data_IF_558569144893
#
_entry.id   IF_558569144893
#
_cell.length_a   1.000
_cell.length_b   1.000
_cell.length_c   1.000
_cell.angle_alpha   90.00
_cell.angle_beta   90.00
_cell.angle_gamma   90.00
#
_symmetry.space_group_name_H-M   'P 1'
#
loop_
_entity.id
_entity.type
_entity.pdbx_description
1 polymer ?
#
# COMPACT_ATOMS: atom_id res chain seq x y z
N UNK A 1 9.61 -42.11 -2.09
CA UNK A 1 9.38 -40.80 -0.78
C UNK A 1 9.67 -39.29 -1.43
N UNK A 2 8.26 -38.92 -0.30
CA UNK A 2 8.05 -37.43 -0.79
C UNK A 2 8.43 -36.41 -0.34
N UNK A 3 9.88 -35.93 -1.43
CA UNK A 3 10.31 -34.33 -0.50
C UNK A 3 9.43 -33.79 -0.36
N UNK A 4 8.78 -33.63 0.75
CA UNK A 4 7.89 -32.36 0.89
C UNK A 4 8.47 -30.59 1.70
N UNK A 5 9.13 -30.55 0.13
CA UNK A 5 9.77 -29.00 0.42
C UNK A 5 8.75 -28.14 0.90
N UNK A 6 8.92 -27.79 2.29
CA UNK A 6 8.56 -26.93 2.96
C UNK A 6 9.57 -25.44 2.56
N UNK A 7 8.86 -25.17 1.84
CA UNK A 7 9.13 -23.27 1.39
C UNK A 7 9.29 -22.69 2.63
N UNK A 8 10.15 -21.84 3.55
CA UNK A 8 10.71 -21.54 4.08
C UNK A 8 9.43 -20.06 4.02
N UNK A 9 8.55 -20.17 5.80
CA UNK A 9 7.19 -19.77 6.35
C UNK A 9 7.85 -18.16 5.68
N UNK A 10 7.60 -17.28 5.23
CA UNK A 10 8.27 -15.93 4.94
C UNK A 10 7.63 -15.20 5.62
N UNK A 11 8.55 -15.25 7.46
CA UNK A 11 7.31 -14.77 8.04
C UNK A 11 7.42 -12.96 7.87
N UNK A 12 6.39 -12.35 7.41
CA UNK A 12 5.83 -10.81 6.91
C UNK A 12 5.41 -10.24 8.63
N UNK A 13 6.96 -9.45 8.96
CA UNK A 13 6.82 -8.25 9.50
C UNK A 13 6.00 -7.17 9.50
N UNK A 14 5.55 -6.48 10.54
CA UNK A 14 5.22 -5.04 10.97
C UNK A 14 6.08 -3.73 10.09
N UNK A 15 6.08 -2.98 9.54
CA UNK A 15 6.36 -2.07 8.37
C UNK A 15 6.96 -2.33 7.25
N UNK A 16 7.39 -4.41 7.40
CA UNK A 16 7.30 -4.43 5.91
C UNK A 16 6.33 -4.45 4.54
N UNK A 17 6.77 -4.07 3.42
CA UNK A 17 5.98 -3.74 2.34
C UNK A 17 5.18 -5.12 1.69
N UNK A 18 4.37 -5.41 1.18
CA UNK A 18 4.14 -6.77 0.25
C UNK A 18 2.77 -6.51 -0.84
N UNK A 19 3.44 -7.17 -1.73
CA UNK A 19 1.72 -7.59 -2.80
C UNK A 19 0.95 -8.73 -1.58
N UNK A 20 -0.55 -8.07 -2.21
CA UNK A 20 -1.49 -8.84 -1.55
C UNK A 20 -2.61 -8.82 -3.09
N UNK A 21 -3.55 -9.49 -2.98
CA UNK A 21 -4.53 -9.04 -3.85
C UNK A 21 -6.00 -8.94 -3.06
N UNK A 22 -6.51 -7.45 -3.04
CA UNK A 22 -7.25 -6.55 -1.82
C UNK A 22 -8.17 -5.73 -2.73
N UNK A 23 -9.43 -5.90 -1.49
CA UNK A 23 -10.69 -4.87 -2.12
C UNK A 23 -9.85 -3.71 -1.66
N UNK A 24 -10.44 -2.88 -2.35
CA UNK A 24 -10.33 -1.12 -2.48
C UNK A 24 -11.41 -0.71 -2.57
N UNK A 25 -11.88 0.67 -1.78
CA UNK A 25 -13.27 0.71 -2.05
C UNK A 25 -12.65 1.94 -2.92
N UNK A 26 -14.11 2.24 -3.94
CA UNK A 26 -14.06 3.03 -4.75
C UNK A 26 -13.82 4.68 -4.54
N UNK A 27 -13.44 5.73 -5.00
CA UNK A 27 -13.25 6.82 -4.53
C UNK A 27 -11.75 8.12 -3.68
N UNK A 28 -10.50 6.91 -3.70
CA UNK A 28 -9.52 7.70 -3.75
C UNK A 28 -8.68 8.09 -4.79
N UNK A 29 -8.82 7.61 -6.21
CA UNK A 29 -8.31 7.87 -7.18
C UNK A 29 -9.59 8.73 -8.32
N UNK A 30 -9.17 9.60 -9.49
CA UNK A 30 -9.76 10.10 -10.32
C UNK A 30 -9.88 9.38 -11.44
N UNK A 31 -10.47 8.64 -12.39
CA UNK A 31 -10.37 8.32 -13.76
C UNK A 31 -9.46 8.77 -14.42
N UNK A 32 -8.36 8.61 -14.67
CA UNK A 32 -7.59 9.19 -15.71
C UNK A 32 -8.36 9.52 -17.10
N UNK A 33 -7.89 10.78 -17.09
CA UNK A 33 -8.93 11.95 -17.61
C UNK A 33 -8.43 11.04 -19.80
N UNK A 34 -7.25 9.97 -20.21
CA UNK A 34 -7.92 9.61 -20.77
C UNK A 34 -7.45 7.93 -20.62
N UNK A 35 -8.46 6.84 -21.45
CA UNK A 35 -8.47 5.41 -21.13
C UNK A 35 -7.45 4.77 -21.32
N UNK A 36 -6.09 5.46 -22.12
CA UNK A 36 -4.95 4.78 -22.34
C UNK A 36 -3.84 5.20 -21.62
N UNK A 37 -4.02 6.15 -20.58
CA UNK A 37 -2.89 6.13 -19.61
C UNK A 37 -3.16 5.77 -18.28
N UNK A 38 -3.89 4.66 -18.08
CA UNK A 38 -4.36 4.64 -16.88
C UNK A 38 -3.65 2.98 -16.12
N UNK A 39 -3.15 2.61 -15.08
CA UNK A 39 -2.29 1.55 -15.39
C UNK A 39 -3.50 0.40 -14.82
N UNK A 40 -3.39 -1.00 -15.04
CA UNK A 40 -4.23 -1.72 -14.86
C UNK A 40 -4.45 -1.91 -13.58
N UNK A 41 -4.22 -1.64 -12.42
CA UNK A 41 -4.63 -1.68 -11.09
C UNK A 41 -5.57 -0.61 -10.77
N UNK A 42 -4.95 0.55 -11.54
CA UNK A 42 -6.08 1.90 -11.41
C UNK A 42 -7.29 1.65 -11.67
N UNK A 43 -7.29 1.10 -12.70
CA UNK A 43 -8.71 0.65 -13.82
C UNK A 43 -9.16 -0.49 -12.97
N UNK A 44 -8.66 -1.06 -12.46
CA UNK A 44 -9.64 -2.31 -11.68
C UNK A 44 -10.39 -1.37 -10.31
N UNK A 45 -9.82 -0.47 -9.48
CA UNK A 45 -10.33 -0.04 -8.31
C UNK A 45 -11.20 0.90 -9.41
N UNK A 46 -11.07 1.81 -10.33
CA UNK A 46 -12.01 2.41 -10.99
C UNK A 46 -13.35 1.57 -11.30
N UNK A 47 -12.96 0.41 -12.01
CA UNK A 47 -13.89 -0.48 -12.59
C UNK A 47 -14.87 -1.03 -11.45
N UNK A 48 -14.62 -0.71 -9.90
CA UNK A 48 -14.82 -1.68 -8.54
C UNK A 48 -14.80 -3.21 -8.58
N UNK A 49 -14.01 -3.41 -9.68
CA UNK A 49 -13.66 -5.31 -9.71
C UNK A 49 -12.75 -5.25 -8.62
N UNK A 50 -13.16 -6.24 -7.90
CA UNK A 50 -12.43 -7.44 -6.86
C UNK A 50 -11.94 -8.43 -7.02
N UNK A 51 -10.83 -8.94 -6.77
CA UNK A 51 -9.73 -7.75 -5.71
C UNK A 51 -8.96 -7.60 -6.86
N UNK A 52 -7.57 -6.41 -6.58
CA UNK A 52 -6.37 -6.11 -7.31
C UNK A 52 -5.87 -6.09 -6.23
N UNK A 53 -4.60 -6.89 -7.41
CA UNK A 53 -3.10 -6.80 -6.77
C UNK A 53 -2.27 -5.54 -6.46
N UNK A 54 -2.08 -5.47 -5.38
CA UNK A 54 -1.50 -3.72 -4.81
C UNK A 54 -0.38 -3.96 -3.49
N UNK A 55 0.33 -3.13 -3.77
CA UNK A 55 1.41 -3.26 -2.84
C UNK A 55 0.83 -2.54 -1.54
N UNK A 56 0.98 -3.15 -0.26
CA UNK A 56 0.51 -2.57 1.19
C UNK A 56 1.84 -2.49 2.04
N UNK A 57 1.32 -1.65 2.93
CA UNK A 57 2.53 -1.52 4.37
C UNK A 57 1.58 -2.65 5.46
N UNK A 58 2.44 -3.39 5.85
CA UNK A 58 1.78 -4.19 7.24
C UNK A 58 2.41 -3.24 8.53
N UNK A 59 0.74 -2.72 8.92
CA UNK A 59 1.21 -1.33 9.94
C UNK A 59 1.09 -2.32 11.25
N UNK A 60 -0.14 -3.43 11.53
CA UNK A 60 -0.46 -4.50 12.53
C UNK A 60 -0.68 -5.77 12.20
N UNK A 61 -0.89 -6.45 13.05
CA UNK A 61 -1.67 -7.51 13.28
C UNK A 61 -3.03 -7.95 13.96
N UNK A 62 -3.73 -8.21 13.91
CA UNK A 62 -4.91 -8.27 14.69
C UNK A 62 -4.64 -9.39 15.90
N UNK A 63 -5.66 -9.21 16.99
CA UNK A 63 -5.39 -9.71 18.16
C UNK A 63 -5.35 -11.16 18.18
N UNK A 64 -6.62 -11.67 17.56
CA UNK A 64 -6.62 -12.89 17.01
C UNK A 64 -5.47 -13.78 16.35
N UNK A 65 -4.50 -12.76 15.50
CA UNK A 65 -3.70 -13.13 15.10
C UNK A 65 -3.93 -14.34 13.61
N UNK A 66 -4.72 -13.53 12.58
CA UNK A 66 -5.59 -14.11 11.65
C UNK A 66 -5.55 -13.07 10.64
N UNK A 67 -5.12 -11.54 10.65
CA UNK A 67 -5.16 -11.09 9.69
C UNK A 67 -3.66 -9.63 9.76
N UNK A 68 -3.55 -9.41 8.86
CA UNK A 68 -2.44 -8.21 9.01
C UNK A 68 -3.53 -7.00 8.52
N UNK A 69 -2.80 -5.85 9.28
CA UNK A 69 -3.74 -4.71 9.01
C UNK A 69 -2.97 -4.05 8.26
N UNK A 70 -3.11 -3.71 7.56
CA UNK A 70 -2.51 -2.78 6.27
C UNK A 70 -3.07 -1.50 5.39
N UNK A 71 -2.20 -0.56 5.03
CA UNK A 71 -2.36 0.26 4.07
C UNK A 71 -2.03 0.42 2.88
N UNK A 72 -2.78 0.52 1.76
CA UNK A 72 -1.93 0.88 0.43
C UNK A 72 -1.20 1.95 -0.13
N UNK A 73 -0.13 1.35 -1.23
CA UNK A 73 0.50 2.58 -1.64
C UNK A 73 0.46 2.48 -3.13
N UNK A 74 0.80 4.06 -3.94
CA UNK A 74 0.12 4.28 -4.94
C UNK A 74 1.99 5.62 -5.56
N UNK A 75 2.13 5.14 -6.70
CA UNK A 75 2.55 6.24 -7.14
C UNK A 75 1.92 6.99 -8.30
N UNK A 76 1.76 8.10 -8.59
CA UNK A 76 1.33 9.10 -9.70
C UNK A 76 2.01 9.74 -10.78
N UNK A 77 3.15 9.24 -11.27
CA UNK A 77 3.84 9.24 -12.25
C UNK A 77 5.39 9.16 -11.71
N UNK A 78 6.22 10.22 -11.94
CA UNK A 78 7.52 10.67 -12.07
C UNK A 78 7.55 12.27 -11.29
N UNK A 79 6.39 13.08 -11.28
CA UNK A 79 6.47 14.33 -10.43
C UNK A 79 6.76 14.00 -8.67
N UNK A 80 7.46 14.66 -7.94
CA UNK A 80 7.32 14.64 -6.86
C UNK A 80 5.64 15.06 -5.93
N UNK A 81 5.49 16.41 -7.02
CA UNK A 81 4.12 16.80 -6.12
C UNK A 81 3.11 15.87 -6.65
N UNK A 82 1.92 15.91 -5.87
CA UNK A 82 0.66 14.53 -6.04
C UNK A 82 -0.16 15.87 -6.96
N UNK A 83 -0.54 15.20 -8.15
CA UNK A 83 -1.28 15.81 -9.16
C UNK A 83 -2.90 15.72 -8.29
N UNK A 84 -3.63 16.88 -7.85
CA UNK A 84 -4.68 17.18 -7.37
C UNK A 84 -6.36 16.50 -9.22
N UNK A 85 -5.09 16.07 -10.28
CA UNK A 85 -6.50 15.84 -11.37
C UNK A 85 -6.38 14.34 -11.08
N UNK A 86 -5.67 13.51 -10.29
CA UNK A 86 -5.30 12.23 -10.21
C UNK A 86 -5.97 11.12 -8.55
N UNK A 87 -6.25 12.65 -7.97
CA UNK A 87 -6.30 12.25 -6.55
C UNK A 87 -8.29 12.28 -6.13
N UNK A 88 -9.29 11.87 -5.69
CA UNK A 88 -9.99 12.54 -5.14
C UNK A 88 -10.36 13.86 -4.52
N UNK A 89 -9.44 13.78 -2.80
CA UNK A 89 -8.56 14.16 -1.88
C UNK A 89 -7.47 14.01 -1.31
N UNK A 90 -6.47 15.21 -1.64
CA UNK A 90 -5.25 14.74 -1.35
C UNK A 90 -5.09 14.65 0.30
N UNK A 91 -5.79 14.73 0.87
CA UNK A 91 -5.72 15.06 2.55
C UNK A 91 -6.04 13.22 2.61
N UNK A 92 -5.96 12.80 1.85
CA UNK A 92 -6.46 10.97 2.22
C UNK A 92 -4.88 10.58 1.49
N UNK A 93 -3.76 10.98 1.18
CA UNK A 93 -2.67 10.98 1.10
C UNK A 93 -1.18 11.72 1.66
N UNK A 94 -0.36 10.11 2.37
CA UNK A 94 0.71 10.61 3.14
C UNK A 94 1.95 10.90 2.02
N UNK A 95 2.48 11.68 2.26
CA UNK A 95 3.95 11.79 0.92
C UNK A 95 5.00 10.23 1.38
N UNK A 96 5.91 9.79 0.73
CA UNK A 96 7.05 9.39 0.93
C UNK A 96 7.97 9.72 0.53
N UNK A 97 9.24 10.46 1.24
CA UNK A 97 10.13 11.81 1.19
C UNK A 97 10.36 12.52 -0.36
N UNK A 98 10.50 11.92 -1.37
CA UNK A 98 10.86 12.69 -3.09
C UNK A 98 9.29 12.49 -3.10
N UNK A 99 8.47 12.66 -2.78
CA UNK A 99 7.18 13.10 -2.84
C UNK A 99 6.39 14.34 -1.76
N UNK A 100 6.05 15.32 -2.41
CA UNK A 100 5.50 16.41 -1.80
C UNK A 100 3.75 16.25 -1.77
N UNK A 101 3.37 17.28 0.09
CA UNK A 101 2.25 17.19 -0.07
C UNK A 101 1.72 17.65 0.75
N UNK A 102 0.26 17.73 1.19
CA UNK A 102 -0.17 18.72 2.54
C UNK A 102 0.42 18.33 3.81
N UNK A 103 0.65 17.04 4.05
CA UNK A 103 1.77 16.13 5.41
C UNK A 103 3.31 16.97 4.92
N UNK A 104 3.59 16.32 6.04
CA UNK A 104 5.08 16.01 6.33
C UNK A 104 4.94 14.75 5.70
N UNK A 105 6.70 14.58 4.99
CA UNK A 105 6.63 13.73 4.33
C UNK A 105 7.13 12.44 5.06
N UNK A 106 7.21 11.17 5.13
CA UNK A 106 7.65 9.46 5.76
C UNK A 106 9.44 9.60 5.20
N UNK A 107 9.94 9.45 5.80
CA UNK A 107 11.17 8.89 5.43
C UNK A 107 11.31 7.97 4.15
N UNK A 108 12.02 7.63 3.60
CA UNK A 108 12.14 6.69 2.12
C UNK A 108 12.25 4.89 2.98
N UNK A 109 11.98 4.00 3.04
CA UNK A 109 11.54 2.91 3.55
C UNK A 109 13.25 2.14 2.64
N UNK A 110 13.63 1.43 3.29
CA UNK A 110 14.64 0.72 3.05
C UNK A 110 14.78 -0.40 2.27
N UNK A 111 15.20 0.09 1.47
CA UNK A 111 15.17 -1.06 -0.13
C UNK A 111 14.08 -0.23 -0.62
N UNK A 112 13.63 0.28 -0.84
CA UNK A 112 12.36 1.47 -1.60
C UNK A 112 13.23 1.70 -3.04
N UNK A 113 12.90 2.07 -3.92
CA UNK A 113 12.97 2.79 -5.31
C UNK A 113 13.29 4.00 -5.26
N UNK A 114 13.56 4.37 -4.39
CA UNK A 114 13.36 6.01 -4.29
C UNK A 114 12.92 7.09 -5.28
N UNK A 115 11.74 6.60 -5.56
CA UNK A 115 10.14 7.27 -6.41
C UNK A 115 9.53 7.92 -5.24
N UNK A 116 8.91 8.64 -6.04
CA UNK A 116 7.65 9.48 -5.18
C UNK A 116 6.42 8.75 -5.10
N UNK A 117 6.00 8.19 -4.01
CA UNK A 117 5.44 7.79 -3.64
C UNK A 117 4.08 8.22 -2.50
N UNK A 118 3.32 7.49 -2.47
CA UNK A 118 2.02 8.06 -1.05
C UNK A 118 1.49 6.65 -0.80
N UNK A 119 0.79 7.03 0.53
CA UNK A 119 -0.09 5.70 1.35
C UNK A 119 -1.32 6.48 1.31
N UNK A 120 -2.09 5.38 0.62
CA UNK A 120 -3.85 6.15 0.90
C UNK A 120 -4.18 6.19 2.77
N UNK A 121 -4.77 6.68 3.27
CA UNK A 121 -5.29 6.53 3.89
C UNK A 121 -6.77 6.57 4.64
N UNK A 122 -7.22 6.46 3.95
CA UNK A 122 -8.73 6.79 3.58
C UNK A 122 -9.32 4.89 4.18
N UNK A 123 -8.49 3.98 4.29
CA UNK A 123 -9.32 2.64 4.58
C UNK A 123 -8.27 2.02 5.09
N UNK A 124 -7.88 1.18 6.12
CA UNK A 124 -7.32 0.34 6.36
C UNK A 124 -7.85 -1.19 5.76
N UNK A 125 -6.99 -2.36 5.43
CA UNK A 125 -7.30 -3.27 4.70
C UNK A 125 -6.43 -4.33 5.30
N UNK A 126 -7.81 -5.36 5.41
CA UNK A 126 -7.55 -6.61 6.18
C UNK A 126 -7.43 -7.73 5.47
N UNK A 127 -5.76 -8.23 5.40
CA UNK A 127 -5.41 -9.12 4.46
C UNK A 127 -4.98 -10.75 5.47
N UNK A 128 -5.97 -12.11 5.78
CA UNK A 128 -5.98 -12.87 6.08
C UNK A 128 -4.32 -13.35 5.61
N UNK A 129 -3.62 -13.76 7.20
CA UNK A 129 -2.26 -14.43 7.50
C UNK A 129 -1.88 -15.78 6.85
N UNK A 130 -3.22 -16.43 6.06
CA UNK A 130 -2.96 -17.79 5.40
C UNK A 130 -3.15 -17.25 3.60
N UNK A 131 -3.21 -16.36 3.30
CA UNK A 131 -3.33 -16.17 1.75
C UNK A 131 -2.05 -16.11 1.15
N UNK A 132 -1.66 -17.74 0.62
CA UNK A 132 -0.66 -17.49 -0.37
C UNK A 132 -0.03 -16.87 -1.20
N UNK A 133 -1.10 -16.24 -1.70
CA UNK A 133 -0.77 -14.96 -2.71
C UNK A 133 -0.22 -13.78 -2.59
N UNK A 134 0.22 -13.47 -0.97
CA UNK A 134 0.99 -12.04 -0.60
C UNK A 134 2.34 -12.64 -0.52
N UNK A 135 2.83 -12.03 -1.53
CA UNK A 135 4.28 -11.66 -1.87
C UNK A 135 5.09 -11.10 -0.70
N UNK A 136 5.99 -10.66 -0.02
CA UNK A 136 6.74 -10.21 0.91
C UNK A 136 7.66 -9.39 -0.24
N UNK A 137 7.80 -7.73 0.51
CA UNK A 137 9.16 -7.48 -0.29
C UNK A 137 10.29 -6.98 0.49
N UNK A 138 11.11 -7.03 -0.01
CA UNK A 138 12.30 -6.46 0.90
C UNK A 138 12.41 -5.24 1.49
N UNK A 139 11.60 -4.70 1.54
CA UNK A 139 11.48 -3.15 1.44
C UNK A 139 10.71 -2.97 2.93
N UNK A 140 11.26 -1.94 3.52
CA UNK A 140 11.22 -1.91 5.07
C UNK A 140 10.62 -0.15 5.67
N UNK A 141 10.05 -0.20 5.99
CA UNK A 141 9.55 1.04 6.52
C UNK A 141 9.94 1.77 7.95
N UNK A 142 10.51 2.89 8.25
CA UNK A 142 11.30 2.86 10.10
C UNK A 142 9.80 2.51 10.83
N UNK A 143 10.39 2.73 12.36
CA UNK A 143 9.77 2.41 13.02
C UNK A 143 8.54 3.40 13.42
N UNK A 144 9.31 4.71 13.20
CA UNK A 144 8.48 5.89 13.57
C UNK A 144 7.51 6.49 12.55
N UNK A 145 7.72 5.80 11.26
CA UNK A 145 6.84 6.04 9.76
C UNK A 145 6.07 5.13 9.98
N UNK A 146 5.96 4.25 10.36
CA UNK A 146 4.73 3.08 11.01
C UNK A 146 3.74 3.55 12.25
N UNK A 147 4.67 4.20 13.12
CA UNK A 147 3.98 5.12 13.99
C UNK A 147 2.86 6.32 13.45
N UNK A 148 3.78 6.96 12.84
CA UNK A 148 3.03 8.02 12.56
C UNK A 148 1.56 8.04 11.14
N UNK A 149 2.10 6.27 10.61
CA UNK A 149 0.91 5.92 9.73
C UNK A 149 -0.16 5.43 10.61
N UNK A 150 -0.34 5.17 11.17
CA UNK A 150 -0.91 4.49 12.60
C UNK A 150 -1.98 4.93 13.14
N UNK A 151 -1.11 6.26 13.87
CA UNK A 151 -1.91 7.73 14.23
C UNK A 151 -3.16 8.25 13.26
N UNK A 152 -2.63 8.16 12.03
CA UNK A 152 -3.41 9.03 11.01
C UNK A 152 -4.67 7.62 10.76
N UNK A 153 -4.55 6.86 10.89
CA UNK A 153 -5.74 5.51 10.59
C UNK A 153 -6.27 5.40 11.76
N UNK A 154 -6.05 5.93 13.09
CA UNK A 154 -6.81 5.38 14.09
C UNK A 154 -5.95 4.19 14.67
N UNK A 155 -5.03 3.70 14.70
CA UNK A 155 -4.53 2.49 15.28
C UNK A 155 -3.44 2.77 16.34
#
# INVERSE_FOLDING_TARGET
MSEDSKQPETKIIIGQKIWASVIIAPGDVHPAQSKNKMSTASKAIFDGKAPVKKQLIVLAITESKTHFICVYTSTFGSSSKLDPKKVVDSRNWLPIHPAEGQYEALAQPKGGDGLAGWICLSQTILVPIADKSVEPLPVFYPEDSVAKIKGKVGL
#
